data_IF_453631783588
#
_entry.id   IF_453631783588
#
_cell.length_a   1.000
_cell.length_b   1.000
_cell.length_c   1.000
_cell.angle_alpha   90.00
_cell.angle_beta   90.00
_cell.angle_gamma   90.00
#
_symmetry.space_group_name_H-M   'P 1'
#
loop_
_entity.id
_entity.type
_entity.pdbx_description
1 polymer ?
#
# COMPACT_ATOMS: atom_id res chain seq x y z
N UNK A 1 -7.11 -8.34 24.04
CA UNK A 1 -8.83 -9.01 23.86
C UNK A 1 -10.10 -8.03 23.71
N UNK A 2 -9.95 -6.80 23.24
CA UNK A 2 -10.64 -5.87 22.61
C UNK A 2 -10.84 -6.20 21.07
N UNK A 3 -9.04 -6.53 20.80
CA UNK A 3 -9.05 -6.68 18.77
C UNK A 3 -9.72 -8.03 18.05
N UNK A 4 -9.71 -9.21 19.24
CA UNK A 4 -9.96 -10.05 18.81
C UNK A 4 -11.08 -10.69 18.85
N UNK A 5 -12.08 -9.36 20.05
CA UNK A 5 -13.61 -9.15 19.77
C UNK A 5 -14.44 -8.33 18.66
N UNK A 6 -13.59 -7.29 18.31
CA UNK A 6 -14.05 -6.88 17.24
C UNK A 6 -13.61 -7.30 15.32
N UNK A 7 -12.67 -8.27 15.61
CA UNK A 7 -12.22 -8.91 14.53
C UNK A 7 -13.89 -10.25 14.08
N UNK A 8 -14.24 -10.82 15.30
CA UNK A 8 -15.53 -11.69 15.44
C UNK A 8 -16.71 -11.19 14.93
N UNK A 9 -17.08 -10.17 15.06
CA UNK A 9 -18.22 -9.30 15.03
C UNK A 9 -18.22 -8.66 13.85
N UNK A 10 -17.03 -8.26 13.17
CA UNK A 10 -17.15 -7.32 11.74
C UNK A 10 -16.99 -8.77 10.48
N UNK A 11 -16.96 -10.40 10.88
CA UNK A 11 -17.17 -10.87 10.34
C UNK A 11 -18.22 -11.61 9.64
N UNK A 12 -19.28 -10.99 10.02
CA UNK A 12 -21.19 -11.04 10.47
C UNK A 12 -21.79 -10.80 9.54
N UNK A 13 -21.42 -9.31 9.03
CA UNK A 13 -22.41 -8.62 7.85
C UNK A 13 -22.77 -9.72 6.58
N UNK A 14 -23.41 -10.59 6.69
CA UNK A 14 -24.27 -10.88 5.43
C UNK A 14 -25.37 -10.14 5.03
N UNK A 15 -24.60 -9.44 3.86
CA UNK A 15 -25.86 -8.82 2.96
C UNK A 15 -25.63 -9.16 1.76
N UNK A 16 -26.05 -10.06 1.03
CA UNK A 16 -25.83 -10.59 0.17
C UNK A 16 -24.65 -11.75 -0.54
N UNK A 17 -24.31 -12.17 -1.61
CA UNK A 17 -23.69 -12.76 -1.67
C UNK A 17 -21.97 -12.54 -1.71
N UNK A 18 -21.67 -10.68 -1.39
CA UNK A 18 -20.16 -10.57 -1.31
C UNK A 18 -19.79 -10.56 0.34
N UNK A 19 -19.18 -10.91 0.58
CA UNK A 19 -18.11 -10.81 2.01
C UNK A 19 -16.89 -10.48 1.72
N UNK A 20 -16.67 -9.16 2.65
CA UNK A 20 -15.26 -8.42 3.13
C UNK A 20 -15.08 -8.96 4.40
N UNK A 21 -13.52 -9.26 3.96
CA UNK A 21 -12.05 -9.61 5.08
C UNK A 21 -11.36 -9.16 5.16
N UNK A 22 -10.15 -9.03 6.40
CA UNK A 22 -9.10 -8.77 6.16
C UNK A 22 -8.37 -10.05 5.49
N UNK A 23 -7.53 -9.99 4.69
CA UNK A 23 -6.53 -11.07 3.64
C UNK A 23 -6.03 -11.80 4.76
N UNK A 24 -6.10 -13.20 5.06
CA UNK A 24 -5.05 -14.03 5.43
C UNK A 24 -3.93 -14.45 4.41
N UNK A 25 -3.24 -15.46 5.23
CA UNK A 25 -1.83 -16.08 4.40
C UNK A 25 -2.88 -17.25 3.14
N UNK A 26 -3.53 -17.55 3.96
CA UNK A 26 -4.60 -18.86 2.96
C UNK A 26 -4.94 -17.61 1.65
N UNK A 27 -5.21 -16.88 1.48
CA UNK A 27 -5.57 -15.69 0.36
C UNK A 27 -4.35 -15.23 -0.52
N UNK A 28 -3.30 -15.82 -0.59
CA UNK A 28 -1.75 -15.81 -0.84
C UNK A 28 -2.11 -15.98 -2.51
N UNK A 29 -2.71 -17.27 -2.65
CA UNK A 29 -2.79 -17.54 -4.25
C UNK A 29 -4.25 -16.58 -4.81
N UNK A 30 -4.83 -16.39 -4.40
CA UNK A 30 -5.86 -15.51 -4.76
C UNK A 30 -5.85 -14.27 -5.25
N UNK A 31 -4.96 -13.65 -4.19
CA UNK A 31 -4.55 -12.25 -4.63
C UNK A 31 -3.92 -12.09 -5.75
N UNK A 32 -2.84 -13.05 -5.64
CA UNK A 32 -1.61 -12.98 -6.59
C UNK A 32 -2.47 -13.41 -8.21
N UNK A 33 -3.28 -14.30 -8.34
CA UNK A 33 -4.22 -14.70 -9.12
C UNK A 33 -4.69 -13.18 -9.97
N UNK A 34 -4.95 -12.55 -9.38
CA UNK A 34 -6.30 -11.86 -8.90
C UNK A 34 -5.53 -10.32 -9.70
N UNK A 35 -4.64 -9.81 -8.89
CA UNK A 35 -3.14 -9.21 -9.23
C UNK A 35 -2.47 -9.27 -11.05
N UNK A 36 -2.12 -10.59 -11.13
CA UNK A 36 -1.63 -11.22 -12.55
C UNK A 36 -2.91 -10.93 -14.38
N UNK A 37 -4.33 -11.56 -13.32
CA UNK A 37 -5.11 -11.04 -14.23
C UNK A 37 -6.18 -9.81 -14.68
N UNK A 38 -5.68 -8.98 -13.85
CA UNK A 38 -6.13 -7.93 -14.16
C UNK A 38 -5.18 -6.82 -13.90
N UNK A 39 -4.18 -7.04 -14.91
CA UNK A 39 -3.50 -5.40 -15.15
C UNK A 39 -3.66 -4.24 -15.17
N UNK A 40 -3.19 -3.31 -14.76
CA UNK A 40 -3.65 -1.70 -15.11
C UNK A 40 -3.65 -1.26 -16.30
N UNK A 41 -4.78 -1.18 -17.52
CA UNK A 41 -4.71 -0.50 -18.86
C UNK A 41 -3.90 1.05 -18.75
N UNK A 42 -3.57 0.88 -19.86
CA UNK A 42 -2.96 2.43 -19.92
C UNK A 42 -2.32 2.63 -21.34
N UNK A 43 -1.53 2.57 -21.88
CA UNK A 43 -0.48 3.26 -23.10
C UNK A 43 0.62 2.15 -22.95
N UNK A 44 0.79 1.75 -21.68
CA UNK A 44 2.12 0.61 -21.28
C UNK A 44 1.15 -0.01 -20.18
N UNK A 45 0.56 -1.49 -20.74
CA UNK A 45 0.10 -2.07 -19.54
C UNK A 45 1.02 -2.31 -18.85
N UNK A 46 0.52 -2.01 -16.97
CA UNK A 46 1.96 -2.60 -15.79
C UNK A 46 1.16 -3.30 -15.31
N UNK A 47 1.30 -4.55 -14.72
CA UNK A 47 0.91 -5.95 -13.91
C UNK A 47 2.10 -5.47 -12.59
N UNK A 48 1.45 -5.29 -11.27
CA UNK A 48 2.00 -5.37 -10.43
C UNK A 48 2.16 -6.96 -9.37
N UNK A 49 2.79 -7.57 -9.47
CA UNK A 49 3.25 -9.10 -9.34
C UNK A 49 3.48 -9.16 -8.32
N UNK A 50 3.38 -10.08 -6.84
CA UNK A 50 3.46 -10.45 -5.87
C UNK A 50 4.30 -11.80 -5.11
N UNK A 51 5.09 -12.09 -6.87
CA UNK A 51 5.40 -13.43 -6.70
C UNK A 51 7.18 -13.90 -5.68
N UNK A 52 6.95 -14.43 -4.85
CA UNK A 52 6.22 -15.51 -4.73
C UNK A 52 5.46 -15.69 -3.82
N UNK A 53 5.17 -14.31 -2.95
CA UNK A 53 4.07 -14.56 -1.60
C UNK A 53 3.86 -13.14 -1.86
N UNK A 54 2.24 -12.72 -1.67
CA UNK A 54 1.48 -11.31 -1.39
C UNK A 54 2.29 -11.10 -0.22
N UNK A 55 2.67 -11.70 0.51
CA UNK A 55 2.79 -11.16 1.88
C UNK A 55 3.95 -11.11 2.34
N UNK A 56 4.77 -11.60 1.43
CA UNK A 56 6.60 -10.96 2.07
C UNK A 56 7.35 -9.92 2.27
N UNK A 57 6.55 -9.03 2.00
CA UNK A 57 7.26 -7.56 2.01
C UNK A 57 5.94 -7.26 3.77
N UNK A 58 5.35 -7.80 4.38
CA UNK A 58 4.69 -7.32 5.20
C UNK A 58 5.34 -6.55 6.37
N UNK A 59 6.69 -6.93 6.58
CA UNK A 59 7.63 -6.54 7.56
C UNK A 59 8.07 -5.20 6.91
N UNK A 60 7.94 -4.67 5.63
CA UNK A 60 8.86 -3.84 5.10
C UNK A 60 7.36 -2.65 4.94
N UNK A 61 7.06 -3.15 4.85
CA UNK A 61 5.67 -1.70 4.43
C UNK A 61 4.89 -1.07 5.39
N UNK A 62 5.54 -0.91 6.83
CA UNK A 62 5.14 -0.15 7.62
C UNK A 62 4.93 -0.65 9.20
N UNK A 63 4.56 0.36 10.25
CA UNK A 63 3.39 -0.22 10.99
C UNK A 63 2.71 -0.76 11.26
N UNK A 64 1.63 -0.89 9.90
CA UNK A 64 0.63 -1.06 10.17
C UNK A 64 0.38 -1.59 8.37
N UNK A 65 0.03 -2.75 7.84
CA UNK A 65 -0.20 -3.07 6.48
C UNK A 65 -1.38 -3.80 6.88
N UNK A 66 -2.07 -2.99 5.84
CA UNK A 66 -3.93 -3.91 5.72
C UNK A 66 -4.71 -4.30 4.89
N UNK A 67 -4.85 -5.69 4.60
CA UNK A 67 -5.21 -6.11 2.89
C UNK A 67 -6.85 -6.55 2.99
N UNK A 68 -7.25 -6.15 2.67
CA UNK A 68 -8.88 -6.23 2.64
C UNK A 68 -9.17 -7.36 0.98
N UNK A 69 -10.02 -8.03 1.19
CA UNK A 69 -10.32 -8.71 -0.13
C UNK A 69 -11.80 -8.66 0.16
N UNK A 70 -12.72 -8.84 -1.22
CA UNK A 70 -13.95 -9.12 -1.29
C UNK A 70 -14.24 -10.09 -2.12
N UNK A 71 -14.97 -11.73 -1.56
CA UNK A 71 -15.25 -12.41 -2.00
C UNK A 71 -17.02 -12.08 -2.80
N UNK A 72 -16.90 -13.50 -3.71
CA UNK A 72 -18.01 -13.50 -4.41
C UNK A 72 -18.24 -14.97 -4.41
N UNK A 73 -19.42 -15.65 -4.02
CA UNK A 73 -19.10 -16.94 -3.83
C UNK A 73 -18.10 -18.03 -3.19
N UNK A 74 -17.09 -17.27 -2.26
CA UNK A 74 -16.00 -17.54 -2.14
C UNK A 74 -14.97 -17.39 -2.92
N UNK A 75 -15.02 -17.04 -4.05
CA UNK A 75 -13.86 -16.68 -4.59
C UNK A 75 -13.48 -15.03 -4.47
N UNK A 76 -12.09 -14.71 -4.40
CA UNK A 76 -11.57 -13.33 -4.49
C UNK A 76 -11.69 -12.58 -5.49
N UNK A 77 -12.74 -11.22 -5.77
CA UNK A 77 -13.13 -10.88 -6.88
C UNK A 77 -12.63 -9.06 -6.43
N UNK A 78 -12.17 -9.05 -5.34
CA UNK A 78 -11.48 -7.68 -5.23
C UNK A 78 -10.83 -7.46 -4.02
N UNK A 79 -9.46 -6.45 -4.11
CA UNK A 79 -8.46 -6.49 -3.07
C UNK A 79 -8.30 -5.00 -3.57
N UNK A 80 -7.54 -4.61 -2.59
CA UNK A 80 -7.35 -3.32 -1.57
C UNK A 80 -5.75 -3.35 -0.52
N UNK A 81 -5.19 -2.87 -0.28
CA UNK A 81 -4.43 -2.39 0.56
C UNK A 81 -4.17 -1.09 1.42
N UNK A 82 -4.04 -0.86 2.70
CA UNK A 82 -3.91 0.10 3.13
C UNK A 82 -1.95 0.04 4.26
N UNK A 83 -1.52 0.99 3.71
CA UNK A 83 -0.05 0.61 4.47
C UNK A 83 0.15 2.09 5.44
N UNK A 84 0.21 1.99 6.71
CA UNK A 84 0.04 3.09 7.43
C UNK A 84 1.79 3.00 8.14
N UNK A 85 2.60 4.77 8.23
CA UNK A 85 3.75 4.99 8.16
C UNK A 85 3.46 6.21 9.09
N UNK A 86 4.94 6.50 9.37
CA UNK A 86 5.66 7.80 10.12
C UNK A 86 5.98 8.21 8.19
N UNK A 87 5.76 9.47 7.93
CA UNK A 87 6.35 10.44 6.58
C UNK A 87 6.10 11.61 7.28
N UNK A 88 7.10 12.35 6.65
CA UNK A 88 7.04 13.75 6.76
C UNK A 88 6.22 14.69 5.53
N UNK A 89 5.49 15.39 6.84
CA UNK A 89 4.39 16.44 6.14
C UNK A 89 4.78 17.38 6.83
N UNK A 90 5.11 18.70 5.43
CA UNK A 90 5.52 19.78 5.93
C UNK A 90 7.13 19.68 7.18
N UNK A 91 7.43 18.68 6.56
CA UNK A 91 8.92 19.00 7.74
C UNK A 91 9.09 18.10 9.12
N UNK A 92 7.52 17.64 9.44
CA UNK A 92 7.00 17.00 10.57
C UNK A 92 6.61 15.63 10.39
N UNK A 93 6.59 14.57 11.23
CA UNK A 93 6.32 13.92 11.15
C UNK A 93 5.24 13.45 11.32
N UNK A 94 4.05 12.80 10.52
CA UNK A 94 3.02 12.30 10.60
C UNK A 94 2.60 11.00 10.27
N UNK A 95 1.64 10.62 10.59
CA UNK A 95 0.89 8.77 10.57
C UNK A 95 0.36 9.16 9.16
N UNK A 96 0.79 8.35 8.49
CA UNK A 96 -0.04 8.86 6.82
C UNK A 96 -0.42 7.47 6.08
N UNK A 97 -1.46 7.38 6.05
CA UNK A 97 -1.85 5.79 5.18
C UNK A 97 -2.08 5.89 3.93
N UNK A 98 -1.40 5.25 3.24
CA UNK A 98 -1.12 4.40 1.69
C UNK A 98 -2.00 3.85 1.11
N UNK A 99 -3.17 4.47 0.32
CA UNK A 99 -3.86 3.17 -0.56
C UNK A 99 -3.44 2.90 -1.54
N UNK A 100 -3.42 1.49 -1.64
CA UNK A 100 -2.81 0.82 -2.72
C UNK A 100 -3.46 -0.67 -3.42
N UNK A 101 -2.79 -1.03 -4.53
CA UNK A 101 -3.67 -2.49 -5.00
C UNK A 101 -4.71 -2.49 -5.23
N UNK A 102 -5.36 -1.86 -4.98
CA UNK A 102 -6.83 -2.04 -5.73
C UNK A 102 -6.85 -2.25 -6.84
N UNK A 103 -8.01 -3.87 -6.76
CA UNK A 103 -7.88 -4.20 -7.95
C UNK A 103 -9.35 -4.86 -7.82
N UNK A 104 -10.29 -5.09 -9.47
CA UNK A 104 -11.20 -5.58 -9.04
C UNK A 104 -11.32 -6.63 -10.90
N UNK A 105 -11.90 -7.70 -10.25
CA UNK A 105 -11.73 -8.73 -11.03
C UNK A 105 -12.74 -8.34 -12.28
N UNK A 106 -12.09 -8.40 -13.61
CA UNK A 106 -12.67 -8.13 -14.87
C UNK A 106 -14.51 -8.38 -14.39
N UNK A 107 -14.56 -9.84 -14.34
CA UNK A 107 -16.54 -10.10 -14.40
C UNK A 107 -17.09 -9.25 -13.76
N UNK A 108 -16.29 -8.44 -12.67
CA UNK A 108 -17.49 -7.72 -11.56
C UNK A 108 -17.07 -6.14 -11.89
N UNK A 109 -16.70 -5.66 -13.56
CA UNK A 109 -16.25 -4.56 -14.05
C UNK A 109 -17.70 -3.76 -13.74
N UNK A 110 -17.68 -2.63 -13.05
CA UNK A 110 -18.76 -1.76 -13.46
C UNK A 110 -19.80 -2.23 -11.70
N UNK A 111 -19.34 -2.84 -11.29
CA UNK A 111 -19.42 -3.04 -9.91
C UNK A 111 -19.13 -2.11 -8.61
N UNK A 112 -19.75 -1.06 -8.32
CA UNK A 112 -19.57 0.37 -7.45
C UNK A 112 -20.11 0.22 -6.34
N UNK A 113 -20.72 -0.77 -6.01
CA UNK A 113 -21.26 -1.22 -4.77
C UNK A 113 -20.09 -2.66 -4.03
N UNK A 114 -19.54 -2.84 -4.60
CA UNK A 114 -18.02 -4.18 -4.05
C UNK A 114 -17.10 -2.45 -3.83
N UNK A 115 -16.76 -1.69 -4.42
CA UNK A 115 -15.73 -0.62 -3.99
C UNK A 115 -16.50 0.28 -2.74
N UNK A 116 -17.73 0.82 -2.30
CA UNK A 116 -18.10 1.55 -1.78
C UNK A 116 -18.23 0.76 -0.37
N UNK A 117 -18.54 -0.69 -0.49
CA UNK A 117 -18.47 -1.49 0.96
C UNK A 117 -17.12 -1.84 0.92
N UNK A 118 -16.45 -1.64 0.25
CA UNK A 118 -14.87 -2.00 0.70
C UNK A 118 -14.42 -0.78 1.34
N UNK A 119 -14.35 0.32 0.97
CA UNK A 119 -14.02 1.43 1.66
C UNK A 119 -14.94 1.48 2.79
N UNK A 120 -16.19 1.49 3.24
CA UNK A 120 -16.64 1.15 4.34
C UNK A 120 -16.20 0.45 4.96
N UNK A 121 -16.11 -0.75 5.14
CA UNK A 121 -15.45 -2.02 5.20
C UNK A 121 -14.14 -1.27 6.37
N UNK A 122 -13.15 -0.99 5.11
CA UNK A 122 -11.81 -0.33 5.39
C UNK A 122 -12.00 1.32 6.79
N UNK A 123 -12.94 1.96 6.81
CA UNK A 123 -13.11 2.66 7.35
C UNK A 123 -13.28 2.34 8.73
N UNK A 124 -14.46 1.29 8.56
CA UNK A 124 -14.72 0.73 10.09
C UNK A 124 -13.24 0.20 10.63
N UNK A 125 -12.31 -0.15 9.85
CA UNK A 125 -10.98 -1.01 10.54
C UNK A 125 -9.79 0.15 10.91
N UNK A 126 -10.79 1.49 10.16
CA UNK A 126 -9.31 2.95 11.38
C UNK A 126 -10.41 3.60 12.18
N UNK A 127 -11.45 3.26 12.57
CA UNK A 127 -12.30 4.19 13.57
C UNK A 127 -11.26 4.27 14.89
N UNK A 128 -10.63 3.55 15.56
CA UNK A 128 -9.86 3.38 16.55
C UNK A 128 -8.35 3.69 16.85
N UNK A 129 -7.98 4.18 15.10
CA UNK A 129 -6.68 4.51 15.16
C UNK A 129 -6.33 4.67 13.75
N UNK A 130 -6.85 6.08 13.25
CA UNK A 130 -7.20 6.74 11.97
C UNK A 130 -5.16 7.18 11.75
N UNK A 131 -5.12 7.26 10.19
CA UNK A 131 -4.38 7.92 10.01
C UNK A 131 -4.60 9.19 9.82
N UNK A 132 -3.65 10.31 10.35
CA UNK A 132 -3.63 11.81 9.96
C UNK A 132 -4.09 11.80 8.27
N UNK A 133 -3.42 11.37 7.56
CA UNK A 133 -4.05 11.57 6.25
C UNK A 133 -3.94 10.31 5.70
N UNK A 134 -4.60 10.37 4.63
CA UNK A 134 -4.63 9.29 3.46
C UNK A 134 -3.94 9.54 2.08
N UNK A 135 -3.50 8.90 1.01
CA UNK A 135 -3.12 9.18 -0.29
C UNK A 135 -3.13 8.03 -1.06
N UNK A 136 -2.98 8.30 -2.24
CA UNK A 136 -2.98 7.13 -3.38
C UNK A 136 -2.33 7.78 -4.76
N UNK A 137 -1.85 6.84 -5.46
CA UNK A 137 -1.13 7.30 -6.31
C UNK A 137 -1.83 6.46 -7.21
N UNK A 138 -1.97 7.13 -8.52
CA UNK A 138 -3.18 6.58 -9.72
C UNK A 138 -2.10 6.90 -11.19
N UNK A 139 -1.78 5.96 -12.02
CA UNK A 139 -1.50 6.11 -13.23
C UNK A 139 -2.25 7.04 -14.17
N UNK A 140 -1.29 8.16 -14.52
CA UNK A 140 -1.68 9.49 -15.20
C UNK A 140 -2.33 9.41 -16.63
N UNK A 141 -2.61 7.58 -17.04
CA UNK A 141 -3.35 7.04 -18.27
C UNK A 141 -4.59 6.50 -17.61
N UNK A 142 -5.01 6.55 -16.54
CA UNK A 142 -5.87 5.37 -15.73
C UNK A 142 -6.80 6.45 -15.39
N UNK A 143 -7.78 7.27 -17.08
CA UNK A 143 -8.62 7.72 -16.90
C UNK A 143 -9.71 7.16 -15.95
N UNK A 144 -10.10 6.09 -16.04
CA UNK A 144 -11.30 5.45 -15.38
C UNK A 144 -11.08 5.55 -13.99
N UNK A 145 -10.01 4.66 -13.23
CA UNK A 145 -9.74 4.96 -11.77
C UNK A 145 -9.92 6.20 -11.57
N UNK A 146 -9.10 7.55 -12.55
CA UNK A 146 -9.67 8.76 -11.22
C UNK A 146 -11.20 9.44 -11.91
N UNK A 147 -11.36 8.99 -12.93
CA UNK A 147 -13.08 9.26 -12.89
C UNK A 147 -13.79 8.88 -11.98
N UNK A 148 -13.64 7.70 -11.01
CA UNK A 148 -14.22 6.80 -10.15
C UNK A 148 -13.93 7.46 -8.65
N UNK A 149 -12.66 8.03 -8.65
CA UNK A 149 -12.53 7.94 -7.35
C UNK A 149 -12.75 9.72 -7.50
N UNK A 150 -12.10 10.71 -7.95
CA UNK A 150 -12.44 11.92 -8.00
C UNK A 150 -13.68 12.29 -7.90
N UNK A 151 -15.13 11.24 -8.60
CA UNK A 151 -16.49 11.76 -8.26
C UNK A 151 -17.12 12.31 -7.32
N UNK A 152 -16.78 12.27 -6.07
CA UNK A 152 -17.60 12.25 -4.69
C UNK A 152 -18.28 11.28 -4.78
N UNK A 153 -18.62 10.57 -4.83
CA UNK A 153 -19.67 8.99 -4.84
C UNK A 153 -20.30 9.37 -3.84
N UNK A 154 -21.24 8.77 -3.09
CA UNK A 154 -22.22 8.62 -1.62
C UNK A 154 -21.55 7.63 -1.34
N UNK A 155 -20.77 7.20 0.09
CA UNK A 155 -20.24 6.33 0.63
C UNK A 155 -18.66 6.07 0.02
N UNK A 156 -17.62 7.02 -0.84
CA UNK A 156 -16.93 7.25 -1.26
C UNK A 156 -16.03 8.21 -0.30
N UNK A 157 -14.70 7.74 0.22
CA UNK A 157 -13.62 8.97 0.25
C UNK A 157 -13.87 10.28 -0.66
N UNK A 158 -13.86 11.07 -0.23
CA UNK A 158 -13.74 12.21 -1.09
C UNK A 158 -11.82 12.41 -1.22
N UNK A 159 -11.86 12.53 -3.05
CA UNK A 159 -10.77 12.74 -3.47
C UNK A 159 -10.12 13.71 -4.23
N UNK A 160 -9.03 13.92 -4.00
CA UNK A 160 -8.61 15.67 -3.99
C UNK A 160 -7.15 15.12 -4.93
N UNK A 161 -7.38 16.05 -6.21
CA UNK A 161 -6.16 16.23 -6.70
C UNK A 161 -4.44 16.95 -6.11
N UNK A 162 -3.71 16.22 -5.53
CA UNK A 162 -2.67 17.13 -5.39
C UNK A 162 -1.01 17.22 -6.51
N UNK A 163 -1.04 16.72 -6.99
CA UNK A 163 0.06 16.99 -8.29
C UNK A 163 0.70 15.80 -9.12
N UNK A 164 1.17 15.74 -9.59
CA UNK A 164 1.74 14.79 -11.12
C UNK A 164 3.07 14.47 -10.36
N UNK A 165 3.67 13.24 -10.32
CA UNK A 165 5.09 12.63 -10.21
C UNK A 165 5.52 11.48 -11.20
N UNK A 166 6.55 11.92 -11.94
CA UNK A 166 7.17 10.64 -12.83
C UNK A 166 8.37 9.76 -11.98
N UNK A 167 7.99 8.77 -11.94
CA UNK A 167 8.76 7.80 -11.62
C UNK A 167 9.89 7.71 -12.91
N UNK A 168 11.12 7.99 -12.48
CA UNK A 168 12.46 7.92 -13.60
C UNK A 168 12.88 6.68 -13.26
N UNK A 169 13.35 5.27 -14.32
CA UNK A 169 13.76 3.97 -14.34
C UNK A 169 15.54 4.67 -14.99
N UNK A 170 16.70 4.65 -13.98
CA UNK A 170 17.76 4.76 -14.43
C UNK A 170 18.34 3.31 -14.84
N UNK A 171 18.97 2.72 -15.84
CA UNK A 171 19.71 1.56 -15.61
C UNK A 171 21.12 1.82 -15.43
N UNK A 172 21.48 0.86 -14.39
CA UNK A 172 22.51 0.74 -13.31
C UNK A 172 23.45 -0.17 -14.30
N UNK A 173 24.92 0.29 -14.29
CA UNK A 173 26.01 -0.27 -15.05
C UNK A 173 26.20 -0.14 -14.39
N UNK A 174 27.77 -1.95 -14.38
CA UNK A 174 28.93 -1.97 -13.24
C UNK A 174 29.81 -0.87 -13.72
N UNK A 175 30.70 -0.48 -12.43
CA UNK A 175 31.46 0.75 -13.06
C UNK A 175 32.03 0.90 -11.38
N UNK A 176 33.24 1.22 -11.34
CA UNK A 176 34.09 1.53 -10.31
C UNK A 176 33.30 2.81 -9.39
N UNK A 177 33.35 2.25 -8.15
CA UNK A 177 32.88 3.47 -7.11
C UNK A 177 33.62 4.53 -7.37
N UNK A 178 32.74 5.72 -7.25
CA UNK A 178 33.39 7.12 -7.02
C UNK A 178 34.74 7.28 -6.21
N UNK A 179 35.66 8.07 -6.54
CA UNK A 179 36.77 8.00 -5.93
C UNK A 179 36.42 8.54 -4.13
N UNK A 180 35.90 9.31 -3.72
CA UNK A 180 34.95 9.76 -2.96
C UNK A 180 33.63 9.18 -2.23
N UNK A 181 33.64 7.84 -2.58
CA UNK A 181 32.62 7.09 -2.15
C UNK A 181 33.11 6.27 -1.13
N UNK A 182 32.96 5.79 0.07
CA UNK A 182 32.83 5.54 0.85
C UNK A 182 32.20 4.59 1.48
N UNK A 183 32.42 2.76 1.03
CA UNK A 183 31.70 1.53 1.40
C UNK A 183 32.01 1.12 2.77
N UNK A 184 30.76 1.11 3.48
CA UNK A 184 30.46 0.98 4.33
C UNK A 184 29.58 -0.24 4.79
N UNK A 185 30.37 -1.60 4.77
CA UNK A 185 29.31 -2.51 4.92
C UNK A 185 28.21 -2.74 5.73
N UNK A 186 28.32 -2.45 7.02
CA UNK A 186 27.52 -2.57 8.32
C UNK A 186 27.88 -0.89 9.21
N UNK A 187 27.08 0.32 8.85
CA UNK A 187 27.20 1.07 9.57
C UNK A 187 25.90 0.74 10.23
N UNK A 188 26.05 1.70 11.52
CA UNK A 188 25.24 1.54 12.82
C UNK A 188 23.56 2.27 12.03
N UNK A 189 22.64 1.36 12.33
CA UNK A 189 21.39 1.97 12.42
C UNK A 189 20.80 3.14 12.11
N UNK A 190 21.10 3.71 13.80
CA UNK A 190 20.99 5.24 14.23
C UNK A 190 21.84 6.34 13.15
N UNK A 191 22.83 5.80 12.35
CA UNK A 191 23.74 6.89 11.33
C UNK A 191 23.15 6.86 10.34
N UNK A 192 22.04 5.57 9.77
CA UNK A 192 21.74 4.97 8.73
C UNK A 192 20.40 6.26 8.86
N UNK A 193 19.70 6.11 10.16
CA UNK A 193 18.50 6.91 10.24
C UNK A 193 18.22 8.32 10.38
N UNK A 194 19.43 8.78 11.14
CA UNK A 194 19.92 10.71 10.92
C UNK A 194 19.83 10.80 9.40
N UNK A 195 20.78 10.09 8.49
CA UNK A 195 21.23 10.78 7.03
C UNK A 195 19.81 10.80 6.66
N UNK A 196 18.78 9.41 6.54
CA UNK A 196 17.74 9.37 5.80
C UNK A 196 16.51 10.11 6.14
N UNK A 197 16.99 10.38 7.98
CA UNK A 197 15.67 11.65 8.29
C UNK A 197 15.62 12.67 7.81
N UNK A 198 17.38 13.10 8.27
CA UNK A 198 17.30 14.93 7.56
C UNK A 198 17.39 14.97 6.34
N UNK A 199 17.69 14.03 5.69
CA UNK A 199 17.22 14.14 3.56
C UNK A 199 15.97 14.19 3.74
N UNK A 200 15.32 13.27 4.54
CA UNK A 200 13.44 13.43 3.48
C UNK A 200 12.74 13.80 4.61
N UNK A 201 13.09 14.75 5.30
CA UNK A 201 12.36 16.15 5.84
C UNK A 201 12.26 17.13 5.04
N UNK A 202 13.05 17.22 4.08
CA UNK A 202 13.11 18.16 3.34
C UNK A 202 11.85 17.87 2.40
N UNK A 203 10.96 16.75 2.05
CA UNK A 203 10.32 16.15 1.41
C UNK A 203 9.15 15.71 1.70
N UNK A 204 7.98 16.01 0.77
CA UNK A 204 6.77 15.21 1.21
C UNK A 204 6.39 14.00 1.00
N UNK A 205 5.93 13.24 1.82
CA UNK A 205 5.30 12.17 2.04
C UNK A 205 6.77 11.18 2.38
N UNK A 206 8.09 11.53 2.54
CA UNK A 206 9.01 10.70 2.26
C UNK A 206 8.74 10.05 3.70
N UNK A 207 9.70 8.78 3.69
CA UNK A 207 9.60 7.83 5.44
C UNK A 207 10.34 8.66 6.32
N UNK A 208 9.55 8.59 7.64
CA UNK A 208 10.03 8.90 8.81
C UNK A 208 11.10 7.93 9.52
N UNK A 209 12.40 7.03 8.98
CA UNK A 209 12.58 6.07 9.58
C UNK A 209 12.57 5.74 11.23
N UNK A 210 12.69 4.62 11.63
CA UNK A 210 13.32 4.25 13.11
C UNK A 210 14.17 2.80 12.98
N UNK A 211 14.92 3.25 13.84
CA UNK A 211 16.04 2.27 14.06
C UNK A 211 15.81 0.75 13.91
N UNK A 212 14.41 0.45 14.82
CA UNK A 212 14.36 -0.88 14.51
C UNK A 212 13.24 -1.20 13.12
N UNK A 213 13.07 0.05 12.60
CA UNK A 213 12.95 -0.81 10.99
C UNK A 213 14.01 -0.78 9.96
N UNK A 214 14.82 0.15 9.72
CA UNK A 214 16.63 -0.12 9.49
C UNK A 214 16.92 -1.44 9.90
N UNK A 215 17.24 -2.20 11.18
CA UNK A 215 17.38 -3.27 11.36
C UNK A 215 16.74 -4.46 11.46
N UNK A 216 15.45 -4.38 11.31
CA UNK A 216 14.55 -5.61 10.56
C UNK A 216 14.52 -5.96 8.76
N UNK A 217 15.36 -4.43 7.82
CA UNK A 217 16.22 -4.62 6.25
C UNK A 217 17.11 -5.55 6.28
N UNK A 218 18.01 -5.73 7.45
CA UNK A 218 19.28 -6.29 7.71
C UNK A 218 19.23 -7.75 7.12
N UNK A 219 18.20 -8.61 7.76
CA UNK A 219 18.23 -10.25 7.57
C UNK A 219 17.27 -10.32 6.19
N UNK A 220 17.29 -9.17 5.38
CA UNK A 220 16.36 -9.44 3.75
C UNK A 220 17.61 -8.89 3.25
N UNK A 221 18.42 -8.80 3.00
CA UNK A 221 19.76 -8.47 2.24
C UNK A 221 19.79 -6.70 2.00
N UNK A 222 19.47 -6.48 2.44
CA UNK A 222 18.88 -5.20 2.18
C UNK A 222 20.13 -4.24 2.94
N UNK A 223 21.45 -4.17 2.53
CA UNK A 223 22.69 -3.58 2.96
C UNK A 223 22.82 -2.06 2.71
N UNK A 224 22.91 -1.33 3.46
CA UNK A 224 23.12 0.27 3.37
C UNK A 224 24.27 0.23 2.55
N UNK A 225 24.50 -0.33 1.45
CA UNK A 225 25.38 0.58 0.95
C UNK A 225 25.26 1.56 -0.44
#
# INVERSE_FOLDING_TARGET
MARDVIERELTGTQAGRLRFDIAAVGDDADIRRLLRENPMPGRISLSFEREPNYFADAKLSGEIKQTIVARDCGRVVCVGSCTIRQRFVNGQPARVGYLGGLRLDASHSGRFDILRQGYEFFHQLQIDAPADFYFTSIAGDNARARSILERGLPGMPCYEFICEFVTVLLPVQPGDPAPDVVENRNPPAEQIVTLLNNHNRERQFAPCWAEDEVTALRPLGVNGG
#
